data_IF_191551310320
#
_entry.id   IF_191551310320
#
_cell.length_a   1.000
_cell.length_b   1.000
_cell.length_c   1.000
_cell.angle_alpha   90.00
_cell.angle_beta   90.00
_cell.angle_gamma   90.00
#
_symmetry.space_group_name_H-M   'P 1'
#
loop_
_entity.id
_entity.type
_entity.pdbx_description
1 polymer ?
#
# COMPACT_ATOMS: atom_id res chain seq x y z
N UNK A 1 -20.16 -11.84 -4.53
CA UNK A 1 -18.97 -11.19 -4.77
C UNK A 1 -18.58 -10.22 -3.19
N UNK A 2 -17.63 -10.80 -2.46
CA UNK A 2 -17.12 -9.90 -1.51
C UNK A 2 -17.24 -8.49 -1.84
N UNK A 3 -17.39 -7.52 -0.98
CA UNK A 3 -17.98 -6.12 -1.18
C UNK A 3 -16.21 -5.61 -0.36
N UNK A 4 -15.53 -6.74 0.23
CA UNK A 4 -14.05 -5.94 0.84
C UNK A 4 -13.16 -7.16 0.85
N UNK A 5 -12.11 -6.94 0.02
CA UNK A 5 -11.17 -7.72 -0.37
C UNK A 5 -9.68 -7.36 0.47
N UNK A 6 -9.20 -8.05 1.21
CA UNK A 6 -7.89 -7.81 1.55
C UNK A 6 -6.62 -8.05 0.81
N UNK A 7 -5.33 -7.58 0.78
CA UNK A 7 -4.01 -7.41 -0.10
C UNK A 7 -3.19 -7.69 0.54
N UNK A 8 -2.60 -8.61 0.92
CA UNK A 8 -0.98 -9.14 1.31
C UNK A 8 -0.33 -9.12 0.42
N UNK A 9 0.84 -7.69 0.64
CA UNK A 9 2.28 -8.08 -0.58
C UNK A 9 3.11 -8.78 -0.12
N UNK A 10 3.11 -10.07 -0.17
CA UNK A 10 3.91 -10.75 0.01
C UNK A 10 4.85 -11.85 -0.83
N UNK A 11 6.20 -12.07 -0.60
CA UNK A 11 6.70 -13.09 -1.87
C UNK A 11 7.24 -12.15 -3.20
N UNK A 12 7.03 -10.80 -3.09
CA UNK A 12 7.83 -9.83 -4.14
C UNK A 12 9.13 -10.02 -3.89
N UNK A 13 9.47 -9.72 -2.73
CA UNK A 13 11.89 -9.91 -2.45
C UNK A 13 11.81 -11.57 -3.15
N UNK A 14 11.59 -12.37 -2.64
CA UNK A 14 11.50 -13.75 -3.19
C UNK A 14 11.44 -13.78 -4.50
N UNK A 15 10.65 -13.21 -5.12
CA UNK A 15 10.05 -13.30 -7.04
C UNK A 15 11.69 -12.62 -7.46
N UNK A 16 11.98 -11.32 -7.24
CA UNK A 16 13.23 -10.57 -7.36
C UNK A 16 14.29 -11.69 -7.30
N UNK A 17 14.61 -12.50 -6.21
CA UNK A 17 15.76 -13.15 -6.19
C UNK A 17 15.64 -14.40 -6.96
N UNK A 18 14.50 -14.99 -7.24
CA UNK A 18 14.67 -16.08 -7.97
C UNK A 18 15.08 -15.93 -10.14
N UNK A 19 15.08 -13.82 -10.09
CA UNK A 19 15.01 -13.80 -11.61
C UNK A 19 16.57 -13.12 -11.28
N UNK A 20 17.37 -12.99 -10.42
CA UNK A 20 18.63 -12.46 -10.01
C UNK A 20 18.64 -10.86 -9.93
N UNK A 21 17.40 -10.86 -9.20
CA UNK A 21 17.26 -9.03 -9.12
C UNK A 21 17.45 -8.79 -7.58
N UNK A 22 17.78 -7.23 -7.03
CA UNK A 22 16.99 -7.23 -6.16
C UNK A 22 16.10 -7.32 -5.49
N UNK A 23 15.96 -7.33 -4.01
CA UNK A 23 14.10 -7.72 -3.51
C UNK A 23 13.54 -6.39 -3.47
N UNK A 24 14.14 -4.90 -3.49
CA UNK A 24 13.77 -3.83 -3.91
C UNK A 24 12.72 -3.76 -5.22
N UNK A 25 13.24 -4.35 -6.12
CA UNK A 25 12.81 -4.73 -7.60
C UNK A 25 11.37 -5.20 -7.41
N UNK A 26 11.36 -6.46 -6.76
CA UNK A 26 10.19 -7.34 -6.28
C UNK A 26 8.91 -6.28 -6.07
N UNK A 27 9.17 -5.72 -4.76
CA UNK A 27 8.09 -4.60 -4.06
C UNK A 27 7.96 -3.83 -5.10
N UNK A 28 8.70 -3.02 -5.91
CA UNK A 28 8.27 -2.12 -7.09
C UNK A 28 7.04 -2.63 -7.59
N UNK A 29 7.55 -3.95 -8.50
CA UNK A 29 6.88 -4.43 -9.38
C UNK A 29 5.12 -4.85 -8.61
N UNK A 30 5.60 -5.42 -7.55
CA UNK A 30 3.71 -5.10 -6.55
C UNK A 30 3.13 -4.03 -6.63
N UNK A 31 4.00 -2.99 -6.44
CA UNK A 31 3.41 -1.92 -6.03
C UNK A 31 2.90 -1.48 -7.66
N UNK A 32 3.25 -1.75 -8.84
CA UNK A 32 3.19 -1.10 -10.00
C UNK A 32 1.98 -1.78 -10.39
N UNK A 33 1.38 -3.56 -9.71
CA UNK A 33 0.60 -4.58 -10.55
C UNK A 33 -0.74 -3.67 -9.64
N UNK A 34 -0.65 -2.71 -8.51
CA UNK A 34 -1.92 -2.14 -7.73
C UNK A 34 -3.54 -1.38 -8.66
N UNK A 35 -2.94 -0.96 -9.49
CA UNK A 35 -4.02 -0.41 -10.62
C UNK A 35 -4.74 -1.20 -11.31
N UNK A 36 -4.10 -1.88 -11.74
CA UNK A 36 -4.79 -3.27 -12.91
C UNK A 36 -5.40 -4.47 -11.36
N UNK A 37 -5.54 -4.42 -10.18
CA UNK A 37 -6.08 -5.24 -9.35
C UNK A 37 -7.31 -4.21 -9.24
N UNK A 38 -6.88 -3.13 -9.13
CA UNK A 38 -8.34 -2.28 -8.48
C UNK A 38 -9.42 -2.13 -9.33
N UNK A 39 -8.86 -1.69 -11.08
CA UNK A 39 -9.80 -1.96 -11.76
C UNK A 39 -10.45 -3.10 -11.77
N UNK A 40 -9.88 -4.46 -12.03
CA UNK A 40 -10.76 -5.90 -11.96
C UNK A 40 -11.84 -5.93 -10.84
N UNK A 41 -11.01 -5.58 -9.53
CA UNK A 41 -12.24 -5.84 -8.73
C UNK A 41 -13.18 -4.85 -8.57
N UNK A 42 -13.30 -3.56 -9.33
CA UNK A 42 -13.91 -2.64 -9.08
C UNK A 42 -14.78 -3.11 -9.94
N UNK A 43 -14.40 -3.39 -11.39
CA UNK A 43 -15.77 -4.40 -12.46
C UNK A 43 -16.43 -5.67 -12.06
N UNK A 44 -15.56 -5.72 -10.97
CA UNK A 44 -16.64 -6.88 -10.66
C UNK A 44 -17.42 -6.47 -9.10
N UNK A 45 -17.67 -5.20 -8.69
CA UNK A 45 -18.50 -4.70 -8.01
C UNK A 45 -17.80 -4.70 -6.34
N UNK A 46 -16.21 -4.82 -6.14
CA UNK A 46 -15.50 -5.11 -4.73
C UNK A 46 -15.81 -3.07 -4.28
N UNK A 47 -16.29 -3.20 -3.58
CA UNK A 47 -15.85 -1.70 -2.83
C UNK A 47 -15.26 -0.80 -2.29
N UNK A 48 -14.24 -1.78 -1.30
CA UNK A 48 -13.27 -1.66 -0.60
C UNK A 48 -12.06 -2.78 -0.69
N UNK A 49 -10.53 -2.40 -0.69
CA UNK A 49 -9.51 -2.91 -1.04
C UNK A 49 -9.00 -2.65 0.60
N UNK A 50 -8.27 -3.38 0.77
CA UNK A 50 -7.11 -3.34 2.20
C UNK A 50 -6.09 -3.71 1.43
N UNK A 51 -4.87 -2.71 0.89
CA UNK A 51 -3.69 -3.20 1.02
C UNK A 51 -2.41 -3.07 1.87
N UNK A 52 -1.94 -3.80 2.68
CA UNK A 52 -1.15 -4.35 3.80
C UNK A 52 0.17 -4.45 3.03
N UNK A 53 0.91 -3.04 2.73
CA UNK A 53 1.80 -2.49 2.35
C UNK A 53 2.98 -2.68 3.18
N UNK A 54 2.47 -2.52 4.44
CA UNK A 54 3.97 -2.12 5.21
C UNK A 54 3.38 -2.96 6.79
N UNK A 55 3.95 -4.11 7.20
CA UNK A 55 3.52 -4.70 8.33
C UNK A 55 4.95 -4.83 9.49
N UNK A 56 4.47 -5.27 10.87
CA UNK A 56 5.47 -5.75 11.97
C UNK A 56 6.38 -6.46 11.27
N UNK A 57 5.75 -7.47 10.44
CA UNK A 57 7.22 -8.11 9.71
C UNK A 57 8.15 -7.78 9.17
N UNK A 58 7.59 -6.77 8.34
CA UNK A 58 8.62 -5.37 7.73
C UNK A 58 9.82 -5.22 8.75
N UNK A 59 9.46 -4.56 9.87
CA UNK A 59 10.11 -3.96 10.82
C UNK A 59 10.83 -4.31 10.89
N UNK A 60 10.92 -6.15 11.04
CA UNK A 60 11.87 -7.11 11.52
C UNK A 60 13.30 -7.68 10.41
N UNK A 61 13.58 -6.78 9.13
CA UNK A 61 13.87 -7.13 7.65
C UNK A 61 15.24 -5.97 8.25
N UNK A 62 16.35 -6.50 7.49
CA UNK A 62 17.74 -5.08 7.57
C UNK A 62 17.05 -3.75 7.34
N UNK A 63 17.89 -3.23 7.72
CA UNK A 63 17.56 -1.43 8.34
C UNK A 63 17.33 -0.97 6.64
N UNK A 64 18.10 -1.23 5.78
CA UNK A 64 18.34 -1.09 4.21
C UNK A 64 17.32 -1.26 3.55
N UNK A 65 17.06 -2.15 3.96
CA UNK A 65 15.51 -3.36 2.69
C UNK A 65 14.31 -1.95 3.82
N UNK A 66 14.18 -1.98 4.76
CA UNK A 66 12.98 -1.56 5.47
C UNK A 66 13.20 0.20 4.87
N UNK A 67 13.66 0.34 4.67
CA UNK A 67 14.54 2.33 4.33
C UNK A 67 13.93 2.06 2.69
N UNK A 68 14.27 1.11 2.04
CA UNK A 68 13.79 0.99 0.44
C UNK A 68 12.76 0.81 0.35
N UNK A 69 11.60 -0.41 1.43
CA UNK A 69 9.97 -0.48 1.01
C UNK A 69 9.16 0.80 1.40
N UNK A 70 9.82 1.53 2.81
CA UNK A 70 9.42 2.86 2.94
C UNK A 70 9.32 4.02 1.37
N UNK A 71 11.02 3.99 1.32
CA UNK A 71 10.82 4.80 0.12
C UNK A 71 10.02 4.86 -1.08
N UNK A 72 10.00 3.30 -1.31
CA UNK A 72 9.23 2.72 -2.61
C UNK A 72 7.78 3.09 -2.39
N UNK A 73 7.07 2.99 -1.21
CA UNK A 73 5.75 3.67 -0.86
C UNK A 73 5.89 4.76 -1.18
N UNK A 74 6.44 5.64 -0.43
CA UNK A 74 6.32 7.32 -0.61
C UNK A 74 6.82 7.44 -2.55
N UNK A 75 7.42 6.65 -3.60
CA UNK A 75 7.28 7.39 -4.64
C UNK A 75 6.15 6.57 -5.26
N UNK A 76 5.47 5.55 -4.78
CA UNK A 76 4.23 5.22 -5.36
C UNK A 76 2.75 5.37 -5.13
N UNK A 77 2.94 6.62 -3.71
CA UNK A 77 1.90 7.34 -3.44
C UNK A 77 2.19 8.70 -4.26
N UNK A 78 3.22 9.51 -4.46
CA UNK A 78 3.76 10.95 -5.12
C UNK A 78 3.21 10.42 -7.13
N UNK A 79 3.01 8.84 -7.34
CA UNK A 79 3.21 8.75 -8.52
C UNK A 79 1.57 8.29 -9.08
N UNK A 80 1.20 7.44 -8.19
CA UNK A 80 -0.08 6.92 -8.71
C UNK A 80 -1.30 7.56 -8.20
N UNK A 81 -0.91 8.39 -6.95
CA UNK A 81 -2.49 9.10 -6.53
C UNK A 81 -3.39 9.72 -7.55
N UNK A 82 -2.61 10.18 -8.43
CA UNK A 82 -3.38 11.34 -9.22
C UNK A 82 -4.04 10.12 -10.38
N UNK A 83 -3.48 8.87 -10.83
CA UNK A 83 -4.14 8.26 -11.99
C UNK A 83 -5.09 7.25 -10.87
N UNK A 84 -5.29 6.99 -9.94
CA UNK A 84 -6.59 6.19 -8.87
C UNK A 84 -7.08 7.52 -8.32
N UNK A 85 -6.87 8.77 -8.37
CA UNK A 85 -7.86 9.88 -8.65
C UNK A 85 -9.09 9.48 -9.69
N UNK A 86 -8.45 10.33 -11.05
CA UNK A 86 -8.70 10.09 -11.82
C UNK A 86 -9.58 8.58 -11.97
N UNK A 87 -9.40 7.87 -11.82
CA UNK A 87 -10.35 6.79 -11.72
C UNK A 87 -11.07 6.51 -10.11
N UNK A 88 -11.81 7.92 -9.83
CA UNK A 88 -12.26 7.63 -8.62
C UNK A 88 -12.07 6.61 -7.61
N UNK A 89 -10.78 6.74 -7.16
CA UNK A 89 -10.37 6.08 -6.17
C UNK A 89 -10.40 6.72 -4.95
N UNK A 90 -11.19 6.48 -3.96
CA UNK A 90 -10.59 7.26 -2.96
C UNK A 90 -9.58 6.13 -1.60
N UNK A 91 -7.97 7.16 -1.23
CA UNK A 91 -7.28 6.53 -0.53
C UNK A 91 -7.48 6.68 0.76
N UNK A 92 -7.59 5.60 1.57
CA UNK A 92 -7.27 6.15 2.98
C UNK A 92 -6.31 5.14 3.42
N UNK A 93 -5.71 5.99 4.72
CA UNK A 93 -4.31 4.95 5.37
C UNK A 93 -4.71 4.70 6.99
N UNK A 94 -4.67 3.68 6.83
CA UNK A 94 -4.72 2.57 8.24
C UNK A 94 -3.40 2.71 9.11
N UNK A 95 -3.36 2.96 10.21
CA UNK A 95 -2.65 2.61 11.62
C UNK A 95 -1.68 3.76 11.95
N UNK A 96 -0.52 3.96 13.01
CA UNK A 96 -0.10 5.10 13.29
C UNK A 96 1.19 5.89 12.35
N UNK A 97 1.12 6.73 12.41
CA UNK A 97 2.11 7.45 11.72
C UNK A 97 3.19 8.05 11.94
N UNK A 98 3.88 7.47 13.35
CA UNK A 98 4.82 8.06 14.52
C UNK A 98 6.06 7.64 14.01
N UNK A 99 6.00 6.73 13.45
CA UNK A 99 7.52 5.26 12.61
C UNK A 99 7.26 5.92 11.05
N UNK A 100 6.84 6.74 10.27
CA UNK A 100 6.79 7.23 8.72
C UNK A 100 7.59 8.20 8.97
N UNK A 101 8.41 8.54 7.89
CA UNK A 101 9.27 9.70 8.10
C UNK A 101 8.28 10.99 7.59
N UNK A 102 8.44 12.24 7.91
CA UNK A 102 7.90 13.16 7.28
C UNK A 102 7.03 13.49 5.83
N UNK A 103 8.01 13.16 4.92
CA UNK A 103 7.47 13.28 3.60
C UNK A 103 6.93 11.96 3.15
N UNK A 104 6.85 10.77 3.77
CA UNK A 104 6.05 9.91 3.57
C UNK A 104 4.57 10.44 4.42
N UNK A 105 4.40 11.05 5.57
CA UNK A 105 3.56 11.63 6.05
C UNK A 105 2.69 12.11 5.39
N UNK A 106 3.42 13.27 4.58
CA UNK A 106 2.80 14.34 3.63
C UNK A 106 2.15 13.91 2.17
N UNK A 107 2.81 12.70 1.89
CA UNK A 107 2.14 12.14 0.42
C UNK A 107 1.10 11.55 0.77
N UNK A 108 0.92 10.78 2.27
CA UNK A 108 -0.26 10.18 3.04
C UNK A 108 -1.47 10.85 2.67
N UNK A 109 -1.44 12.58 3.68
CA UNK A 109 -1.70 13.53 3.65
C UNK A 109 -2.17 13.71 2.36
N UNK A 110 -2.11 13.91 1.33
CA UNK A 110 -2.22 14.39 0.30
C UNK A 110 -3.07 13.84 -0.43
N UNK A 111 -2.49 12.49 -0.43
CA UNK A 111 -3.45 11.40 -0.98
C UNK A 111 -5.07 11.49 -1.02
N UNK A 112 -4.99 11.54 0.86
CA UNK A 112 -6.74 11.11 1.17
C UNK A 112 -6.82 12.58 0.99
N UNK A 113 -6.40 13.74 1.43
CA UNK A 113 -7.06 14.93 1.02
C UNK A 113 -7.66 14.88 -0.73
N UNK A 114 -6.88 14.76 -1.60
CA UNK A 114 -7.00 14.88 -2.76
C UNK A 114 -8.33 13.68 -3.43
N UNK A 115 -8.19 12.66 -2.85
CA UNK A 115 -9.36 11.88 -3.41
C UNK A 115 -10.61 11.57 -2.60
N UNK A 116 -10.72 12.46 -1.09
CA UNK A 116 -11.70 12.58 -0.22
C UNK A 116 -12.69 12.69 -0.20
N UNK A 117 -13.03 13.18 -1.91
CA UNK A 117 -14.63 13.24 -2.31
C UNK A 117 -15.03 12.06 -3.23
N UNK A 118 -13.97 11.31 -3.72
CA UNK A 118 -14.23 10.26 -4.99
C UNK A 118 -15.43 9.14 -4.03
N UNK A 119 -16.08 8.31 -4.86
CA UNK A 119 -17.43 7.67 -4.75
C UNK A 119 -17.09 6.01 -5.57
N UNK A 120 -15.88 6.28 -5.63
CA UNK A 120 -15.32 4.82 -6.35
C UNK A 120 -15.05 3.54 -5.01
N UNK A 121 -14.09 2.37 -5.66
CA UNK A 121 -13.27 1.89 -4.77
C UNK A 121 -12.60 2.60 -3.76
N UNK A 122 -12.62 1.94 -2.54
CA UNK A 122 -12.09 2.63 -1.56
C UNK A 122 -10.70 2.06 -1.25
N UNK A 123 -9.59 2.15 -1.30
CA UNK A 123 -8.46 1.64 -1.00
C UNK A 123 -8.16 2.13 0.37
N UNK A 124 -7.65 1.46 1.16
CA UNK A 124 -7.51 1.35 2.62
C UNK A 124 -5.98 1.16 2.41
N UNK A 125 -4.75 1.70 2.30
CA UNK A 125 -3.25 1.45 2.77
C UNK A 125 -3.19 1.61 4.00
N UNK A 126 -2.28 -0.07 4.27
CA UNK A 126 -2.47 -0.18 6.14
C UNK A 126 -0.43 0.12 6.10
N UNK A 127 -0.27 0.77 6.63
CA UNK A 127 1.39 0.84 7.06
C UNK A 127 1.42 0.49 8.47
N UNK A 128 0.63 -0.62 8.77
CA UNK A 128 1.05 -1.10 9.93
C UNK A 128 2.18 -1.22 11.13
N UNK A 129 2.45 -0.92 12.27
CA UNK A 129 3.03 -0.74 13.20
C UNK A 129 3.03 -2.14 13.93
N UNK A 130 3.97 -2.18 14.94
CA UNK A 130 3.59 -3.31 16.22
C UNK A 130 2.04 -3.76 16.91
N UNK A 131 2.29 -1.82 17.29
CA UNK A 131 1.02 -1.80 18.94
C UNK A 131 -0.54 -2.24 17.96
N UNK A 132 -0.59 -1.32 16.46
CA UNK A 132 -1.49 -1.54 15.67
C UNK A 132 -1.76 -3.10 15.30
N UNK A 133 -1.02 -3.83 15.09
CA UNK A 133 -1.01 -5.23 14.89
C UNK A 133 -1.45 -5.92 16.46
N UNK A 134 -0.83 -5.55 17.52
CA UNK A 134 -1.94 -6.20 18.85
C UNK A 134 -3.23 -6.10 18.68
N UNK A 135 -3.62 -5.17 18.09
CA UNK A 135 -4.76 -4.74 18.08
C UNK A 135 -5.87 -5.53 17.62
N UNK A 136 -5.44 -5.99 16.47
CA UNK A 136 -6.11 -7.04 15.27
C UNK A 136 -6.03 -7.84 15.73
N UNK A 137 -5.36 -8.67 16.67
CA UNK A 137 -5.12 -10.21 17.55
C UNK A 137 -6.49 -10.39 17.83
N UNK A 138 -6.86 -9.34 18.68
CA UNK A 138 -8.18 -9.29 19.65
C UNK A 138 -9.58 -10.46 18.57
#
# INVERSE_FOLDING_TARGET
MPVHVAIIMDGNGRWAQKRGLPRLDGHRVGVDSIQKILKTLSQKGVQYVTLYAFSTENWNRPEEEVTGILEILQYALRVQTEALHENNVRIVHIGKQDRLSPQLREEVAHAEQLTRGNSGITLNVALITAAAMRFWRL
#
